data_IF_804164611329
#
_entry.id   IF_804164611329
#
_cell.length_a   1.000
_cell.length_b   1.000
_cell.length_c   1.000
_cell.angle_alpha   90.00
_cell.angle_beta   90.00
_cell.angle_gamma   90.00
#
_symmetry.space_group_name_H-M   'P 1'
#
loop_
_entity.id
_entity.type
_entity.pdbx_description
1 polymer ?
#
# COMPACT_ATOMS: atom_id res chain seq x y z
N UNK A 1 9.26 -7.66 10.64
CA UNK A 1 10.10 -8.88 9.78
C UNK A 1 10.47 -8.37 9.36
N UNK A 2 11.02 -8.29 7.80
CA UNK A 2 12.18 -8.74 7.26
C UNK A 2 13.44 -7.95 7.14
N UNK A 3 12.77 -6.46 8.00
CA UNK A 3 14.18 -5.31 8.46
C UNK A 3 14.83 -5.72 10.00
N UNK A 4 13.88 -7.03 10.63
CA UNK A 4 14.71 -6.97 11.88
C UNK A 4 15.64 -8.40 11.16
N UNK A 5 15.90 -9.14 10.67
CA UNK A 5 16.61 -9.88 9.72
C UNK A 5 17.82 -9.03 9.40
N UNK A 6 17.70 -8.05 8.83
CA UNK A 6 18.54 -6.90 8.06
C UNK A 6 19.45 -6.36 8.98
N UNK A 7 18.42 -5.95 9.65
CA UNK A 7 19.43 -5.54 10.87
C UNK A 7 20.49 -6.46 11.62
N UNK A 8 19.91 -6.95 11.85
CA UNK A 8 21.08 -8.38 12.86
C UNK A 8 22.29 -8.26 11.64
N UNK A 9 21.60 -8.69 10.57
CA UNK A 9 22.77 -9.22 9.60
C UNK A 9 23.85 -7.57 9.58
N UNK A 10 23.25 -6.61 9.09
CA UNK A 10 24.15 -5.24 9.48
C UNK A 10 25.23 -5.75 11.04
N UNK A 11 25.15 -5.75 12.10
CA UNK A 11 25.55 -5.86 13.26
C UNK A 11 26.18 -7.55 13.31
N UNK A 12 26.11 -8.21 12.72
CA UNK A 12 26.75 -9.32 12.48
C UNK A 12 27.73 -9.26 12.16
N UNK A 13 27.44 -8.98 10.42
CA UNK A 13 28.84 -8.57 9.49
C UNK A 13 29.98 -7.39 10.11
N UNK A 14 29.12 -6.59 10.19
CA UNK A 14 30.12 -5.12 11.32
C UNK A 14 31.22 -5.73 12.53
N UNK A 15 30.72 -6.60 13.07
CA UNK A 15 31.26 -6.79 14.17
C UNK A 15 32.13 -8.54 14.20
N UNK A 16 31.81 -9.23 13.25
CA UNK A 16 32.26 -10.39 13.00
C UNK A 16 33.21 -10.98 11.75
N UNK A 17 33.47 -9.77 10.89
CA UNK A 17 34.42 -9.68 9.68
C UNK A 17 35.92 -10.43 9.99
N UNK A 18 36.59 -10.97 9.68
CA UNK A 18 37.55 -11.73 9.41
C UNK A 18 38.50 -10.84 8.46
N UNK A 19 39.68 -10.70 9.10
CA UNK A 19 40.79 -9.83 8.47
C UNK A 19 41.09 -10.01 6.85
N UNK A 20 40.53 -11.71 6.77
CA UNK A 20 40.94 -12.35 5.13
C UNK A 20 39.89 -12.40 5.03
N UNK A 21 38.48 -12.21 5.36
CA UNK A 21 36.99 -12.40 4.47
C UNK A 21 36.84 -11.10 3.90
N UNK A 22 36.17 -11.45 2.51
CA UNK A 22 35.38 -10.49 2.00
C UNK A 22 34.05 -10.40 2.49
N UNK A 23 33.46 -8.85 2.42
CA UNK A 23 32.50 -8.60 3.06
C UNK A 23 31.38 -9.43 2.15
N UNK A 24 31.08 -9.50 0.97
CA UNK A 24 30.20 -10.80 0.57
C UNK A 24 30.23 -11.98 0.97
N UNK A 25 30.99 -12.42 1.61
CA UNK A 25 31.42 -14.03 1.95
C UNK A 25 30.84 -13.59 3.36
N UNK A 26 31.33 -13.13 3.90
CA UNK A 26 30.85 -12.46 5.38
C UNK A 26 29.41 -12.21 5.58
N UNK A 27 28.56 -11.89 4.69
CA UNK A 27 27.09 -11.35 4.58
C UNK A 27 26.67 -13.09 4.25
N UNK A 28 27.78 -13.66 3.06
CA UNK A 28 26.87 -15.36 2.60
C UNK A 28 26.85 -16.18 4.00
N UNK A 29 27.21 -15.91 4.69
CA UNK A 29 28.17 -16.73 5.72
C UNK A 29 26.81 -16.27 6.99
N UNK A 30 27.09 -15.12 7.53
CA UNK A 30 25.70 -15.15 8.17
C UNK A 30 24.42 -15.23 8.02
N UNK A 31 24.06 -14.55 6.69
CA UNK A 31 22.30 -15.12 5.98
C UNK A 31 22.27 -16.98 5.95
N UNK A 32 23.01 -17.33 6.35
CA UNK A 32 22.86 -18.66 6.42
C UNK A 32 22.74 -19.70 7.46
N UNK A 33 23.02 -18.54 8.92
CA UNK A 33 23.62 -19.15 9.60
C UNK A 33 22.29 -19.44 10.67
N UNK A 34 22.29 -20.48 11.60
CA UNK A 34 20.63 -20.78 12.21
C UNK A 34 20.07 -19.55 13.12
N UNK A 35 20.99 -18.67 13.65
CA UNK A 35 20.94 -17.89 14.26
C UNK A 35 19.70 -16.35 13.57
N UNK A 36 20.50 -16.53 12.21
CA UNK A 36 19.23 -15.63 11.64
C UNK A 36 18.05 -16.12 11.67
N UNK A 37 17.31 -17.12 11.69
CA UNK A 37 16.27 -17.41 11.54
C UNK A 37 15.01 -17.03 13.45
N UNK A 38 15.73 -16.58 14.13
CA UNK A 38 15.11 -16.19 15.42
C UNK A 38 14.51 -14.64 14.98
N UNK A 39 15.13 -14.20 13.78
CA UNK A 39 15.10 -12.19 13.51
C UNK A 39 13.84 -12.50 11.98
N UNK A 40 13.76 -13.39 11.60
CA UNK A 40 12.11 -13.34 10.94
C UNK A 40 12.53 -14.43 9.71
N UNK A 41 11.72 -14.47 8.46
CA UNK A 41 12.07 -14.95 7.45
C UNK A 41 12.87 -14.52 6.17
N UNK A 42 13.19 -15.36 5.48
CA UNK A 42 14.59 -15.02 4.55
C UNK A 42 14.31 -13.83 3.77
N UNK A 43 15.15 -13.61 3.86
CA UNK A 43 15.16 -12.16 2.34
C UNK A 43 14.36 -12.14 1.18
N UNK A 44 13.45 -11.94 0.93
CA UNK A 44 13.18 -11.83 -0.37
C UNK A 44 13.99 -11.02 -1.41
N UNK A 45 13.92 -11.56 -2.84
CA UNK A 45 14.99 -11.17 -3.51
C UNK A 45 14.24 -9.99 -4.15
N UNK A 46 13.04 -10.06 -4.14
CA UNK A 46 12.99 -8.07 -4.44
C UNK A 46 12.52 -7.55 -3.27
N UNK A 47 12.87 -7.40 -2.11
CA UNK A 47 12.63 -6.74 -1.03
C UNK A 47 14.08 -5.78 -1.34
N UNK A 48 13.24 -4.63 -0.67
CA UNK A 48 14.80 -2.99 -0.72
C UNK A 48 16.20 -3.82 0.47
N UNK A 49 15.73 -4.37 1.22
CA UNK A 49 16.94 -4.74 2.30
C UNK A 49 17.64 -5.67 1.76
N UNK A 50 17.26 -6.95 0.90
CA UNK A 50 18.60 -7.53 0.55
C UNK A 50 19.61 -6.89 -1.23
N UNK A 51 18.43 -6.16 -1.80
CA UNK A 51 19.22 -4.95 -2.64
C UNK A 51 19.74 -4.34 -1.93
N UNK A 52 20.11 -4.01 -0.62
CA UNK A 52 20.87 -3.49 0.37
C UNK A 52 21.96 -4.16 -0.10
N UNK A 53 21.91 -5.26 0.87
CA UNK A 53 22.89 -5.89 0.75
C UNK A 53 23.65 -6.48 0.06
N UNK A 54 23.43 -6.45 -0.77
CA UNK A 54 23.66 -7.09 -2.34
C UNK A 54 24.63 -6.14 -2.82
N UNK A 55 24.06 -5.10 -2.78
CA UNK A 55 24.67 -3.41 -3.30
C UNK A 55 25.80 -3.33 -2.08
N UNK A 56 25.94 -3.55 -1.06
CA UNK A 56 26.78 -3.28 -0.26
C UNK A 56 27.95 -4.61 -0.08
N UNK A 57 27.75 -5.89 -0.62
CA UNK A 57 28.65 -6.87 -1.39
C UNK A 57 29.22 -6.26 -2.33
N UNK A 58 28.87 -5.59 -3.19
CA UNK A 58 29.57 -5.02 -4.16
C UNK A 58 30.81 -3.68 -4.42
N UNK A 59 30.92 -3.53 -3.29
CA UNK A 59 31.70 -2.52 -2.62
C UNK A 59 33.06 -3.39 -2.89
N UNK A 60 34.06 -2.49 -3.80
CA UNK A 60 35.37 -2.84 -3.31
C UNK A 60 36.29 -2.92 -2.03
N UNK A 61 36.17 -1.47 -1.77
CA UNK A 61 36.46 -0.86 -0.63
C UNK A 61 35.64 -1.87 1.13
N UNK A 62 36.49 -2.85 1.51
CA UNK A 62 36.22 -3.37 2.83
C UNK A 62 36.01 -2.18 3.92
N UNK A 63 36.53 -1.15 3.93
CA UNK A 63 36.53 0.12 5.22
C UNK A 63 34.73 0.68 4.44
N UNK A 64 35.09 1.40 3.10
CA UNK A 64 33.47 1.74 3.09
C UNK A 64 32.47 0.87 2.58
N UNK A 65 32.36 -0.34 2.84
CA UNK A 65 31.51 -1.26 2.79
C UNK A 65 31.16 -1.49 3.93
N UNK A 66 32.01 -1.69 5.66
CA UNK A 66 32.18 -1.13 6.42
C UNK A 66 31.33 -0.19 7.90
N UNK A 67 31.64 1.06 6.72
CA UNK A 67 30.94 1.90 7.09
C UNK A 67 29.74 2.35 6.70
N UNK A 68 29.04 1.86 5.68
CA UNK A 68 27.82 1.58 5.32
C UNK A 68 27.01 0.70 6.10
N UNK A 69 27.74 -0.62 6.96
CA UNK A 69 27.04 -1.28 7.44
C UNK A 69 27.13 -0.61 8.90
N UNK A 70 27.83 -0.03 9.27
CA UNK A 70 27.62 0.67 10.69
C UNK A 70 27.04 1.65 10.46
N UNK A 71 26.09 2.16 9.27
CA UNK A 71 25.34 3.79 9.58
C UNK A 71 24.00 2.50 9.23
N UNK A 72 23.57 1.69 8.78
CA UNK A 72 22.66 0.61 8.57
C UNK A 72 22.51 -0.37 10.22
N UNK A 73 23.40 -0.61 10.99
CA UNK A 73 22.99 -1.09 12.26
C UNK A 73 22.67 -0.32 13.00
N UNK A 74 22.73 0.88 13.18
CA UNK A 74 22.31 1.67 14.09
C UNK A 74 20.63 1.87 13.97
N UNK A 75 20.61 2.31 12.90
CA UNK A 75 18.86 1.90 12.27
C UNK A 75 17.85 1.02 13.17
N UNK A 76 16.99 1.51 14.19
CA UNK A 76 15.97 0.68 14.63
C UNK A 76 14.80 1.47 13.51
N UNK A 77 14.82 -0.27 12.86
CA UNK A 77 13.32 0.17 11.53
C UNK A 77 12.15 -0.70 12.04
N UNK A 78 12.45 -1.60 13.06
CA UNK A 78 11.74 -2.64 13.26
C UNK A 78 10.58 -2.01 13.87
N UNK A 79 10.30 -0.95 14.56
CA UNK A 79 8.87 -0.41 15.37
C UNK A 79 8.12 0.68 14.37
N UNK A 80 8.88 1.02 12.98
CA UNK A 80 8.45 1.96 12.61
C UNK A 80 7.70 1.61 11.21
N UNK A 81 7.88 0.22 11.05
CA UNK A 81 7.60 0.01 9.86
C UNK A 81 6.31 -0.77 9.92
N UNK A 82 5.39 -1.24 10.92
CA UNK A 82 4.26 -1.92 11.51
C UNK A 82 2.99 -1.28 10.48
N UNK A 83 2.88 -2.14 9.68
CA UNK A 83 1.66 -2.02 9.03
C UNK A 83 -0.24 -1.36 9.76
N UNK A 84 0.26 -0.21 9.64
CA UNK A 84 -1.09 0.29 10.77
C UNK A 84 -2.33 -0.33 10.88
N UNK A 85 -2.76 -0.70 11.99
CA UNK A 85 -3.94 -1.85 12.34
C UNK A 85 -5.30 -1.01 11.49
N UNK A 86 -4.95 0.12 11.50
CA UNK A 86 -5.72 0.87 10.60
C UNK A 86 -6.56 0.39 9.19
N UNK A 87 -5.40 0.34 8.52
CA UNK A 87 -5.34 0.16 7.21
C UNK A 87 -6.12 -1.58 7.03
N UNK A 88 -5.54 -2.48 7.78
CA UNK A 88 -6.16 -4.01 8.08
C UNK A 88 -7.94 -3.93 7.86
N UNK A 89 -8.12 -3.10 8.49
CA UNK A 89 -9.83 -2.71 9.23
C UNK A 89 -10.19 -2.21 8.05
N UNK A 90 -9.96 -1.24 7.63
CA UNK A 90 -10.55 -0.04 6.45
C UNK A 90 -10.70 -1.53 5.14
N UNK A 91 -9.90 -1.84 4.93
CA UNK A 91 -9.50 -3.16 3.65
C UNK A 91 -10.87 -4.16 3.82
N UNK A 92 -10.63 -4.68 5.09
CA UNK A 92 -11.19 -5.80 5.51
C UNK A 92 -13.04 -5.62 5.26
N UNK A 93 -13.36 -4.54 5.76
CA UNK A 93 -14.57 -3.91 5.88
C UNK A 93 -15.39 -3.40 4.34
N UNK A 94 -13.90 -2.76 3.43
CA UNK A 94 -14.62 -2.36 2.08
C UNK A 94 -14.74 -3.80 1.19
N UNK A 95 -14.16 -4.99 1.26
CA UNK A 95 -13.93 -5.86 0.94
C UNK A 95 -15.61 -6.68 1.61
N UNK A 96 -16.13 -6.94 2.87
CA UNK A 96 -17.18 -7.13 3.20
C UNK A 96 -18.18 -6.40 2.73
N UNK A 97 -18.74 -5.26 2.50
CA UNK A 97 -19.77 -4.32 1.94
C UNK A 97 -19.33 -4.55 0.39
N UNK A 98 -18.58 -4.76 -0.25
CA UNK A 98 -18.08 -5.36 -1.58
C UNK A 98 -19.21 -6.23 -1.49
N UNK A 99 -18.53 -7.37 -1.46
CA UNK A 99 -19.27 -9.06 -0.75
C UNK A 99 -20.69 -8.61 -0.84
N UNK A 100 -21.51 -8.19 0.16
CA UNK A 100 -22.69 -8.04 0.76
C UNK A 100 -23.55 -7.01 -0.26
N UNK A 101 -22.79 -6.29 -1.46
CA UNK A 101 -23.52 -5.78 -2.30
C UNK A 101 -23.72 -6.26 -3.54
N UNK A 102 -22.65 -7.13 -3.95
CA UNK A 102 -23.07 -8.31 -5.15
C UNK A 102 -24.41 -9.38 -4.29
N UNK A 103 -24.22 -10.05 -3.36
CA UNK A 103 -25.36 -10.85 -3.10
C UNK A 103 -26.53 -10.02 -2.74
N UNK A 104 -26.97 -8.78 -2.09
CA UNK A 104 -28.05 -7.69 -2.30
C UNK A 104 -28.32 -7.93 -3.52
N UNK A 105 -27.28 -7.29 -5.01
CA UNK A 105 -28.00 -7.49 -6.18
C UNK A 105 -28.25 -8.18 -7.26
N UNK A 106 -27.56 -9.37 -6.62
CA UNK A 106 -28.31 -11.07 -7.22
C UNK A 106 -29.75 -11.24 -6.56
N UNK A 107 -29.96 -10.67 -5.06
CA UNK A 107 -31.29 -11.04 -4.91
C UNK A 107 -32.35 -10.38 -5.94
N UNK A 108 -31.74 -9.09 -5.68
CA UNK A 108 -32.78 -8.41 -6.84
C UNK A 108 -32.71 -8.63 -8.02
N UNK A 109 -32.10 -9.10 -9.00
CA UNK A 109 -32.10 -9.63 -10.11
C UNK A 109 -32.93 -10.47 -10.36
N UNK A 110 -32.55 -11.70 -9.08
CA UNK A 110 -33.22 -13.31 -9.74
C UNK A 110 -34.23 -13.35 -8.72
N UNK A 111 -34.67 -12.62 -7.86
CA UNK A 111 -36.20 -12.49 -7.09
C UNK A 111 -37.03 -11.35 -7.29
N UNK A 112 -36.64 -10.74 -6.94
CA UNK A 112 -36.90 -8.85 -6.80
C UNK A 112 -37.73 -8.71 -8.25
N UNK A 113 -36.98 -8.15 -8.57
CA UNK A 113 -37.55 -7.66 -10.31
C UNK A 113 -38.55 -8.53 -11.35
N UNK A 114 -38.13 -9.58 -11.25
CA UNK A 114 -39.10 -11.00 -11.61
C UNK A 114 -40.58 -10.92 -11.12
N UNK A 115 -40.62 -10.66 -9.51
CA UNK A 115 -41.59 -11.32 -9.42
C UNK A 115 -42.54 -10.09 -9.89
N UNK A 116 -42.67 -8.63 -9.51
CA UNK A 116 -42.87 -7.42 -9.66
C UNK A 116 -43.43 -7.46 -11.07
N UNK A 117 -42.47 -7.66 -12.36
CA UNK A 117 -42.78 -7.69 -13.17
C UNK A 117 -43.78 -8.47 -13.72
N UNK A 118 -44.10 -9.95 -13.20
CA UNK A 118 -44.77 -10.93 -13.44
C UNK A 118 -46.15 -10.29 -12.48
N UNK A 119 -45.99 -9.48 -11.38
CA UNK A 119 -47.42 -8.92 -10.79
C UNK A 119 -47.53 -7.90 -11.54
N UNK A 120 -47.03 -7.33 -12.58
CA UNK A 120 -47.47 -6.16 -13.20
C UNK A 120 -47.87 -6.69 -14.70
N UNK A 121 -47.79 -8.04 -15.14
CA UNK A 121 -48.05 -8.61 -16.17
C UNK A 121 -49.33 -8.89 -15.67
N UNK A 122 -49.41 -9.62 -14.36
CA UNK A 122 -50.64 -10.57 -13.62
C UNK A 122 -51.87 -9.63 -13.73
N UNK A 123 -51.74 -8.46 -13.36
CA UNK A 123 -52.53 -6.96 -13.42
C UNK A 123 -53.09 -6.40 -14.44
N UNK A 124 -52.00 -6.93 -15.47
CA UNK A 124 -52.16 -6.27 -16.78
C UNK A 124 -52.48 -4.49 -16.72
N UNK A 125 -51.27 -4.40 -15.53
CA UNK A 125 -51.35 -3.07 -15.04
C UNK A 125 -49.84 -1.97 -16.23
N UNK A 126 -50.10 -0.94 -16.78
CA UNK A 126 -48.86 -0.58 -17.23
C UNK A 126 -47.77 -0.10 -15.99
N UNK A 127 -46.07 -1.05 -16.07
CA UNK A 127 -44.79 -0.50 -15.67
C UNK A 127 -44.96 1.16 -15.37
N UNK A 128 -44.71 1.23 -14.27
CA UNK A 128 -44.74 2.69 -13.86
C UNK A 128 -42.95 3.00 -14.80
N UNK A 129 -43.41 4.27 -15.21
CA UNK A 129 -41.97 5.17 -16.08
C UNK A 129 -40.67 5.11 -15.41
N UNK A 130 -40.33 4.98 -14.29
CA UNK A 130 -39.47 5.10 -12.94
C UNK A 130 -39.36 3.60 -12.78
N UNK A 131 -39.34 2.49 -13.33
CA UNK A 131 -39.15 1.11 -12.85
C UNK A 131 -38.80 0.72 -14.33
N UNK A 132 -39.41 1.36 -15.48
CA UNK A 132 -38.76 0.87 -16.69
C UNK A 132 -37.25 1.52 -16.97
N UNK A 133 -36.39 2.55 -16.51
CA UNK A 133 -36.17 3.87 -16.68
C UNK A 133 -34.80 2.81 -15.51
N UNK A 134 -35.39 2.55 -13.85
CA UNK A 134 -34.46 1.56 -13.71
C UNK A 134 -33.92 0.59 -14.52
N UNK A 135 -35.07 -0.47 -14.52
CA UNK A 135 -34.44 -1.40 -15.28
C UNK A 135 -33.32 -1.56 -16.75
N UNK A 136 -33.50 -0.62 -17.38
CA UNK A 136 -32.97 -0.46 -18.73
C UNK A 136 -31.21 0.02 -17.84
N UNK A 137 -31.27 1.07 -16.84
CA UNK A 137 -29.89 1.17 -16.86
C UNK A 137 -29.78 1.08 -15.27
N UNK A 138 -30.06 -0.47 -14.97
CA UNK A 138 -29.35 -1.13 -13.64
C UNK A 138 -28.23 -1.49 -14.00
N UNK A 139 -27.92 -2.26 -14.96
CA UNK A 139 -26.57 -3.00 -15.44
C UNK A 139 -25.36 -1.54 -15.04
N UNK A 140 -25.96 -0.47 -15.92
CA UNK A 140 -25.07 0.42 -15.76
C UNK A 140 -24.89 1.27 -14.13
N UNK A 141 -25.68 0.87 -13.30
CA UNK A 141 -25.52 1.67 -12.05
C UNK A 141 -24.54 0.45 -11.48
N UNK A 142 -25.06 -0.55 -11.62
CA UNK A 142 -24.26 -1.75 -10.98
C UNK A 142 -23.01 -2.06 -11.33
N UNK A 143 -22.52 -1.70 -12.82
CA UNK A 143 -21.15 -1.35 -13.57
C UNK A 143 -20.55 -0.51 -12.98
N UNK A 144 -20.73 1.00 -12.67
CA UNK A 144 -20.17 2.13 -11.67
C UNK A 144 -19.97 1.78 -10.60
N UNK A 145 -20.90 0.77 -9.37
CA UNK A 145 -20.89 1.09 -8.12
C UNK A 145 -19.66 0.08 -8.19
N UNK A 146 -19.45 -1.07 -8.84
CA UNK A 146 -18.64 -2.22 -8.91
C UNK A 146 -17.50 -1.45 -9.53
N UNK A 147 -17.62 -0.84 -10.35
CA UNK A 147 -15.72 -0.24 -10.84
C UNK A 147 -15.21 0.64 -9.96
N UNK A 148 -16.03 1.32 -8.72
CA UNK A 148 -15.25 2.17 -7.69
C UNK A 148 -15.36 1.16 -6.92
N UNK A 149 -16.10 0.34 -6.19
CA UNK A 149 -15.63 -1.06 -5.14
C UNK A 149 -14.49 -1.74 -5.46
N UNK A 150 -13.62 -1.70 -6.58
CA UNK A 150 -13.65 -2.67 -7.40
C UNK A 150 -11.64 -1.40 -7.25
N UNK A 151 -12.14 -0.45 -7.54
CA UNK A 151 -11.00 0.67 -7.66
C UNK A 151 -10.50 0.67 -6.05
N UNK A 152 -11.46 1.07 -5.21
CA UNK A 152 -11.40 0.98 -3.75
C UNK A 152 -10.15 0.14 -3.15
N UNK A 153 -10.99 -1.20 -3.31
CA UNK A 153 -9.82 -2.36 -2.66
C UNK A 153 -8.75 -2.57 -3.31
N UNK A 154 -8.52 -1.98 -5.07
CA UNK A 154 -7.28 -1.68 -5.31
C UNK A 154 -5.99 -0.94 -4.41
N UNK A 155 -6.91 0.35 -4.63
CA UNK A 155 -6.35 1.23 -3.86
C UNK A 155 -5.66 1.00 -2.59
N UNK A 156 -6.66 0.02 -1.63
CA UNK A 156 -5.94 -0.07 -0.37
C UNK A 156 -5.38 -1.27 -0.07
N UNK A 157 -5.15 -1.87 -1.37
CA UNK A 157 -3.91 -3.29 -1.51
C UNK A 157 -2.79 -2.80 -2.21
N UNK A 158 -2.65 -1.94 -2.41
CA UNK A 158 -1.38 -1.00 -3.20
C UNK A 158 -1.22 -0.04 -2.05
N UNK A 159 -2.09 0.83 -1.69
CA UNK A 159 -1.35 1.11 -0.08
C UNK A 159 -0.39 0.54 0.84
N UNK A 160 -0.97 0.09 1.04
CA UNK A 160 -0.46 -2.01 2.05
C UNK A 160 0.72 -2.01 1.49
N UNK A 161 0.94 -2.39 0.18
CA UNK A 161 2.10 -2.92 -0.68
C UNK A 161 3.17 -1.70 0.16
N UNK A 162 2.67 -0.31 -0.49
CA UNK A 162 3.80 0.54 -0.12
C UNK A 162 5.05 0.53 1.00
N UNK A 163 4.05 -0.02 1.98
CA UNK A 163 4.81 -0.03 3.62
C UNK A 163 5.60 -1.55 3.50
N UNK A 164 5.71 -2.75 2.25
CA UNK A 164 6.60 -3.45 2.42
C UNK A 164 7.65 -3.06 1.50
N UNK A 165 8.07 -2.08 1.48
CA UNK A 165 9.10 -1.80 0.78
C UNK A 165 9.73 -2.28 -0.76
N UNK A 166 8.71 -3.50 -1.33
CA UNK A 166 9.06 -4.27 -2.90
C UNK A 166 9.58 -3.20 -3.73
N UNK A 167 10.51 -3.78 -4.53
CA UNK A 167 11.07 -2.87 -5.61
C UNK A 167 10.24 -3.29 -6.84
N UNK A 168 10.04 -2.03 -7.27
CA UNK A 168 9.12 -1.92 -8.92
C UNK A 168 7.62 -1.79 -8.25
N UNK A 169 7.59 -1.13 -7.23
CA UNK A 169 5.90 -0.94 -7.03
C UNK A 169 5.64 0.69 -7.64
N UNK A 170 6.97 1.09 -7.98
CA UNK A 170 7.06 2.96 -8.66
C UNK A 170 6.51 2.83 -9.65
N UNK A 171 6.77 1.42 -10.89
CA UNK A 171 6.53 1.62 -11.83
C UNK A 171 4.61 1.01 -12.35
N UNK A 172 4.22 0.76 -11.01
CA UNK A 172 2.78 0.41 -11.13
C UNK A 172 1.88 1.00 -11.54
N UNK A 173 0.67 1.00 -12.77
CA UNK A 173 -0.12 2.36 -13.24
C UNK A 173 -0.79 2.76 -12.18
N UNK A 174 -0.80 1.91 -11.06
CA UNK A 174 -1.79 2.14 -10.03
C UNK A 174 -1.16 3.39 -8.60
N UNK A 175 0.11 3.27 -9.01
CA UNK A 175 0.77 3.68 -8.31
C UNK A 175 1.44 5.08 -8.70
N UNK A 176 1.42 5.00 -10.32
CA UNK A 176 1.20 6.43 -10.95
C UNK A 176 0.11 7.19 -11.32
N UNK A 177 -1.38 6.30 -11.12
CA UNK A 177 -2.61 7.34 -11.18
C UNK A 177 -3.42 7.73 -9.77
N UNK A 178 -3.65 5.99 -9.67
CA UNK A 178 -4.38 6.19 -8.36
C UNK A 178 -4.15 6.62 -6.86
N UNK A 179 -2.72 6.55 -6.59
CA UNK A 179 -1.79 7.10 -4.98
C UNK A 179 -1.78 8.77 -5.08
N UNK A 180 -2.42 9.56 -4.27
CA UNK A 180 -2.23 10.88 -4.06
C UNK A 180 -0.09 11.32 -4.79
N UNK A 181 -0.13 12.31 -5.20
CA UNK A 181 1.01 12.72 -5.58
C UNK A 181 2.13 13.08 -4.21
N UNK A 182 1.61 13.65 -2.84
CA UNK A 182 1.96 13.74 -1.88
C UNK A 182 2.16 12.12 -1.43
N UNK A 183 1.62 11.29 -1.31
CA UNK A 183 2.29 9.95 -0.66
C UNK A 183 3.16 9.35 -1.75
N UNK A 184 3.59 9.89 -2.98
CA UNK A 184 4.70 8.95 -4.20
C UNK A 184 5.83 10.41 -3.47
N UNK A 185 5.28 11.24 -3.15
CA UNK A 185 6.94 12.49 -2.99
C UNK A 185 7.45 12.01 -1.50
N UNK A 186 7.15 11.88 -0.76
CA UNK A 186 7.15 10.63 0.79
C UNK A 186 7.38 9.64 0.65
N UNK A 187 7.19 8.76 -0.29
CA UNK A 187 7.40 7.23 -0.33
C UNK A 187 8.82 7.94 -1.34
N UNK A 188 8.96 8.50 -2.47
CA UNK A 188 10.38 8.48 -3.09
C UNK A 188 11.60 9.07 -1.82
N UNK A 189 11.18 10.26 -1.39
CA UNK A 189 12.36 10.80 -0.02
C UNK A 189 12.20 9.75 0.89
N UNK A 190 11.57 8.84 1.48
CA UNK A 190 12.27 7.74 1.86
C UNK A 190 12.94 6.56 1.27
N UNK A 191 12.52 6.64 0.27
CA UNK A 191 13.57 5.75 -0.52
C UNK A 191 15.03 5.97 -0.50
N UNK A 192 15.01 7.37 -1.23
CA UNK A 192 16.39 8.01 -1.18
C UNK A 192 16.69 8.22 0.08
N UNK A 193 16.47 8.52 1.34
CA UNK A 193 16.71 8.17 2.21
C UNK A 193 17.50 6.86 2.74
N UNK A 194 16.89 5.76 2.81
CA UNK A 194 17.26 4.36 2.82
C UNK A 194 18.22 4.13 1.69
N UNK A 195 18.44 4.72 0.15
CA UNK A 195 19.78 4.12 -0.40
C UNK A 195 20.50 5.40 -0.61
N UNK A 196 21.03 6.03 0.68
CA UNK A 196 21.50 7.09 0.20
C UNK A 196 23.37 6.31 0.61
N UNK A 197 23.22 5.75 1.57
CA UNK A 197 24.71 5.08 1.76
C UNK A 197 25.12 4.07 0.78
N UNK A 198 24.50 3.59 -0.07
CA UNK A 198 24.89 2.98 -0.88
C UNK A 198 24.55 3.51 -2.65
N UNK A 199 24.23 4.82 -2.76
CA UNK A 199 23.95 5.59 -3.68
C UNK A 199 25.44 6.23 -4.11
N UNK A 200 26.24 6.60 -3.20
CA UNK A 200 27.79 7.05 -3.18
C UNK A 200 28.40 5.90 -4.06
N UNK A 201 28.51 4.79 -4.23
CA UNK A 201 29.00 3.67 -4.27
C UNK A 201 29.22 3.13 -5.88
N UNK A 202 28.43 4.08 -6.68
CA UNK A 202 28.29 3.71 -8.09
C UNK A 202 27.36 4.09 -9.21
N UNK A 203 27.23 5.33 -8.80
CA UNK A 203 26.12 6.17 -9.78
C UNK A 203 26.64 7.77 -10.09
N UNK A 204 26.66 8.25 -10.86
CA UNK A 204 27.38 9.28 -11.64
C UNK A 204 26.11 10.94 -11.07
N UNK A 205 26.91 11.80 -10.33
CA UNK A 205 26.04 12.87 -9.68
C UNK A 205 24.68 13.20 -10.49
N UNK A 206 24.45 13.31 -11.79
CA UNK A 206 23.51 13.94 -12.25
C UNK A 206 22.85 14.11 -12.48
N UNK A 207 21.63 12.29 -11.78
CA UNK A 207 20.24 12.34 -11.38
C UNK A 207 19.90 12.48 -10.43
N UNK A 208 20.33 12.70 -9.20
CA UNK A 208 19.82 12.60 -7.58
C UNK A 208 19.95 14.08 -7.12
N UNK A 209 19.97 14.95 -7.70
CA UNK A 209 19.42 16.58 -7.25
C UNK A 209 17.91 16.79 -6.13
N UNK A 210 17.77 15.71 -5.10
CA UNK A 210 17.08 15.70 -4.14
C UNK A 210 17.70 17.20 -3.02
N UNK A 211 16.96 17.42 -2.87
CA UNK A 211 17.29 18.65 -1.65
C UNK A 211 17.84 17.77 -0.38
N UNK A 212 17.32 16.67 -0.40
CA UNK A 212 17.38 16.03 1.02
C UNK A 212 18.66 15.37 0.52
N UNK A 213 19.49 14.64 -0.44
CA UNK A 213 20.56 14.35 -0.78
C UNK A 213 21.87 15.36 -0.47
N UNK A 214 21.08 16.29 -0.51
CA UNK A 214 22.54 17.17 -0.17
C UNK A 214 22.34 17.85 0.89
N UNK A 215 21.62 17.79 2.32
CA UNK A 215 21.79 17.99 3.09
C UNK A 215 22.11 16.86 3.86
N UNK A 216 21.72 15.80 3.23
CA UNK A 216 22.91 14.40 4.26
C UNK A 216 24.32 14.66 4.04
N UNK A 217 24.59 15.20 2.51
CA UNK A 217 26.21 15.58 2.16
C UNK A 217 26.42 16.46 2.87
N UNK A 218 26.18 17.64 3.50
CA UNK A 218 26.34 19.13 4.38
C UNK A 218 26.56 17.98 5.72
N UNK A 219 25.76 17.39 6.25
CA UNK A 219 25.32 16.82 7.35
C UNK A 219 26.94 15.57 7.61
N UNK A 220 26.81 14.99 6.63
CA UNK A 220 28.35 14.07 6.78
C UNK A 220 29.75 14.97 6.87
N UNK A 221 29.55 15.86 6.22
CA UNK A 221 30.89 17.25 6.36
C UNK A 221 30.65 17.92 7.26
N UNK A 222 29.81 17.84 8.09
CA UNK A 222 29.68 18.87 9.57
C UNK A 222 30.00 17.58 10.45
N UNK A 223 30.67 16.65 10.50
CA UNK A 223 31.10 15.45 11.56
C UNK A 223 29.85 14.70 12.21
N UNK A 224 28.16 15.30 12.01
CA UNK A 224 27.58 14.89 12.63
C UNK A 224 26.79 13.42 12.41
N UNK A 225 26.73 12.77 13.34
CA UNK A 225 26.35 11.06 12.52
C UNK A 225 25.36 11.13 11.89
N UNK A 226 25.90 10.51 10.42
CA UNK A 226 24.50 10.47 9.53
C UNK A 226 23.10 9.37 9.80
N UNK A 227 23.88 8.54 10.47
CA UNK A 227 22.88 7.34 10.94
C UNK A 227 21.61 8.00 11.70
N UNK A 228 21.96 8.94 12.75
CA UNK A 228 20.98 9.16 13.30
C UNK A 228 19.80 10.43 12.77
N UNK A 229 20.64 11.26 11.81
CA UNK A 229 19.72 12.38 11.32
C UNK A 229 19.11 11.24 9.92
N UNK A 230 19.41 10.63 9.32
CA UNK A 230 18.64 9.40 8.40
C UNK A 230 17.81 9.17 9.60
N UNK A 231 17.96 8.65 10.07
CA UNK A 231 16.92 7.81 11.60
C UNK A 231 15.56 8.63 11.83
N UNK A 232 16.19 10.33 11.82
CA UNK A 232 15.42 10.89 12.48
C UNK A 232 13.67 11.78 11.31
N UNK A 233 15.09 11.71 10.00
CA UNK A 233 14.04 12.46 8.64
C UNK A 233 13.39 10.95 8.09
N UNK A 234 13.54 9.77 8.08
CA UNK A 234 12.96 8.32 8.29
C UNK A 234 11.84 8.36 8.46
N UNK A 235 12.01 8.98 10.08
CA UNK A 235 10.67 8.77 10.73
C UNK A 235 9.34 10.15 10.58
N UNK A 236 9.99 11.48 10.23
CA UNK A 236 9.19 12.34 9.94
C UNK A 236 8.89 11.70 8.46
N UNK A 237 9.48 11.11 7.21
CA UNK A 237 9.01 11.12 6.44
C UNK A 237 7.44 9.91 6.50
N UNK A 238 8.37 8.86 6.96
CA UNK A 238 7.08 7.84 7.08
C UNK A 238 5.50 8.33 8.24
N UNK A 239 6.18 9.18 9.15
CA UNK A 239 4.59 9.86 9.62
C UNK A 239 3.69 10.23 8.68
N UNK A 240 4.76 10.87 7.99
CA UNK A 240 3.59 12.18 6.43
C UNK A 240 3.45 11.09 5.59
N UNK A 241 3.64 10.02 5.65
CA UNK A 241 3.55 8.96 4.39
C UNK A 241 2.42 8.17 4.95
N UNK A 242 2.21 7.76 6.30
CA UNK A 242 1.05 7.01 7.04
C UNK A 242 -0.26 8.03 7.17
N UNK A 243 -0.17 9.12 7.66
CA UNK A 243 -0.86 9.81 7.77
C UNK A 243 -1.75 10.45 5.92
N UNK A 244 -1.10 10.72 5.39
CA UNK A 244 -1.74 11.20 4.44
C UNK A 244 -1.88 9.60 3.66
N UNK A 245 -1.69 8.68 3.99
CA UNK A 245 -2.01 7.08 3.42
C UNK A 245 -3.87 7.16 3.98
N UNK A 246 -3.44 7.77 4.88
CA UNK A 246 -4.88 6.88 6.39
C UNK A 246 -5.75 8.35 5.85
N UNK A 247 -5.39 9.81 5.52
CA UNK A 247 -6.19 10.72 5.29
C UNK A 247 -7.23 10.31 3.34
N UNK A 248 -6.37 9.42 2.69
CA UNK A 248 -6.76 8.63 1.04
C UNK A 248 -7.84 8.04 1.37
N UNK A 249 -7.47 7.17 2.45
CA UNK A 249 -7.87 5.95 2.70
C UNK A 249 -9.32 6.38 3.25
N UNK A 250 -9.81 7.56 4.20
CA UNK A 250 -10.74 7.84 4.72
C UNK A 250 -11.78 8.52 3.51
N UNK A 251 -11.08 9.18 3.07
CA UNK A 251 -11.57 10.26 1.36
C UNK A 251 -12.65 8.88 0.63
N UNK A 252 -11.31 7.97 0.48
CA UNK A 252 -12.54 6.71 0.22
C UNK A 252 -13.38 6.03 0.30
N UNK A 253 -13.47 6.08 2.04
CA UNK A 253 -14.33 5.35 2.81
C UNK A 253 -15.87 6.17 2.73
N UNK A 254 -15.39 6.90 2.95
CA UNK A 254 -16.63 8.15 2.77
C UNK A 254 -17.44 8.11 1.30
N UNK A 255 -16.70 8.36 0.26
CA UNK A 255 -16.99 8.28 -0.91
C UNK A 255 -17.82 6.90 -1.08
N UNK A 256 -17.24 5.93 -0.79
CA UNK A 256 -17.73 4.66 -1.14
C UNK A 256 -19.52 4.85 0.01
N UNK A 257 -19.30 4.83 1.35
CA UNK A 257 -20.20 5.29 1.99
C UNK A 257 -21.12 5.83 1.66
N UNK A 258 -20.98 7.48 0.86
CA UNK A 258 -22.10 8.15 0.29
C UNK A 258 -22.84 7.03 -0.82
N UNK A 259 -21.81 6.69 -1.84
CA UNK A 259 -22.69 6.14 -2.86
C UNK A 259 -23.67 4.68 -2.04
N UNK A 260 -22.73 3.71 -2.03
CA UNK A 260 -23.59 3.00 -0.71
C UNK A 260 -24.96 3.19 -0.38
N UNK A 261 -25.05 4.17 0.33
CA UNK A 261 -26.50 5.16 1.02
C UNK A 261 -27.19 5.61 -0.39
N UNK A 262 -26.31 6.22 -1.24
CA UNK A 262 -27.54 6.28 -2.49
C UNK A 262 -28.15 5.26 -3.65
N UNK A 263 -27.30 4.28 -3.26
CA UNK A 263 -27.46 3.03 -3.96
C UNK A 263 -28.76 2.20 -2.99
N UNK A 264 -28.93 2.53 -1.60
CA UNK A 264 -29.73 1.57 -1.39
C UNK A 264 -30.81 2.63 -1.01
N UNK A 265 -31.08 4.07 -1.16
CA UNK A 265 -31.69 4.98 -1.20
C UNK A 265 -32.66 4.78 -2.79
N UNK A 266 -32.12 4.74 -3.72
CA UNK A 266 -32.61 4.29 -5.09
C UNK A 266 -33.20 2.85 -5.06
N UNK A 267 -32.43 1.88 -4.66
CA UNK A 267 -32.95 0.83 -4.36
C UNK A 267 -34.59 0.34 -3.45
N UNK A 268 -34.55 1.03 -2.10
CA UNK A 268 -35.88 1.45 -1.86
C UNK A 268 -36.93 1.89 -2.50
N UNK A 269 -36.54 3.56 -3.39
CA UNK A 269 -37.46 3.66 -4.27
C UNK A 269 -38.00 3.27 -5.26
N UNK A 270 -37.31 1.87 -5.81
CA UNK A 270 -37.66 1.45 -7.13
C UNK A 270 -38.17 -0.22 -6.35
N UNK A 271 -37.93 -0.45 -5.26
CA UNK A 271 -38.78 -1.61 -4.77
C UNK A 271 -40.00 -1.19 -4.08
N UNK A 272 -40.18 0.01 -3.18
CA UNK A 272 -41.22 0.68 -2.62
C UNK A 272 -42.45 1.29 -3.27
N UNK A 273 -41.77 1.93 -4.28
CA UNK A 273 -42.69 2.56 -5.69
C UNK A 273 -43.38 1.41 -6.35
N UNK A 274 -43.59 0.26 -6.73
CA UNK A 274 -44.37 -0.65 -7.16
C UNK A 274 -45.16 -1.28 -6.35
N UNK A 275 -44.73 -0.63 -4.87
CA UNK A 275 -45.81 -2.09 -3.39
C UNK A 275 -46.34 -0.51 -3.47
N UNK A 276 -46.06 0.86 -3.08
CA UNK A 276 -47.38 1.71 -3.01
C UNK A 276 -48.48 1.84 -3.98
N UNK A 277 -47.92 1.47 -5.52
CA UNK A 277 -48.57 1.53 -7.17
C UNK A 277 -49.78 0.55 -7.09
N UNK A 278 -49.26 -0.52 -6.28
CA UNK A 278 -50.03 -2.03 -6.85
C UNK A 278 -50.98 -1.80 -5.22
N UNK A 279 -50.46 -1.34 -3.99
CA UNK A 279 -51.60 -1.05 -2.49
C UNK A 279 -52.67 0.18 -2.38
N UNK A 280 -52.57 1.09 -3.76
CA UNK A 280 -53.24 1.98 -4.27
C UNK A 280 -54.56 1.33 -5.15
N UNK A 281 -54.71 0.69 -5.88
CA UNK A 281 -54.99 -0.35 -6.41
C UNK A 281 -55.71 -1.28 -6.09
N UNK A 282 -55.23 -2.11 -5.33
CA UNK A 282 -56.49 -3.19 -4.05
C UNK A 282 -57.31 -2.49 -3.18
#
# INVERSE_FOLDING_TARGET
MTWERFGYICRKVAAGIREDETVSDCIGRVEKSESCAYYGDPLHRRSLPKKILDKVALIDSKERALATLNIYQEFDLVEKFEEPIRFKRVVAYLSYVTFIFYIVVGIYQVKVAPTFLNAFNDFELSVPRHLGWYQDYWGYIVLVVSILLIASLVIGHNLRKLFRFDLGIENGFVFKYLVFRSIRTSYKKVMDILQFPISEAGEPEENRSSELVNHLKEVEASEMSVAVEMQALLRVQMRVLLEKSEQQMKLISVFVALVVVTAIFFFLASAYSPIFFLGEIV
#
